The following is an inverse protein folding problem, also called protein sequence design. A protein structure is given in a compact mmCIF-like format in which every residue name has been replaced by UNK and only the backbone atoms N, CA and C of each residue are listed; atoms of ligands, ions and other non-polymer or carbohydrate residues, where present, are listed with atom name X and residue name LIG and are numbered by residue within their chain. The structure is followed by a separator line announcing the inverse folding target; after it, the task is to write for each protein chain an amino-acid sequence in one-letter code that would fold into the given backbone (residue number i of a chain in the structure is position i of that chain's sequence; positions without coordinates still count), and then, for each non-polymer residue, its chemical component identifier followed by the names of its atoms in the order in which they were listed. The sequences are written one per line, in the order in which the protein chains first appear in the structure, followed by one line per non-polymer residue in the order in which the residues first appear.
data_IF_016492123037
#
_entry.id   IF_016492123037
#
_cell.length_a   1.000
_cell.length_b   1.000
_cell.length_c   1.000
_cell.angle_alpha   90.00
_cell.angle_beta   90.00
_cell.angle_gamma   90.00
#
_symmetry.space_group_name_H-M   'P 1'
#
loop_
_entity.id
_entity.type
_entity.pdbx_description
1 polymer ?
#
# COMPACT_ATOMS: atom_id res chain seq x y z
N UNK A 1 -2.24 11.63 -4.44
CA UNK A 1 -2.08 12.70 -2.99
C UNK A 1 -2.45 11.63 -2.45
N UNK A 2 -1.58 11.52 -1.09
CA UNK A 2 -2.18 11.37 0.55
C UNK A 2 -2.46 12.47 1.22
N UNK A 3 -3.74 12.81 0.86
CA UNK A 3 -4.10 13.63 1.85
C UNK A 3 -4.42 13.28 3.06
N UNK A 4 -4.05 13.67 4.53
CA UNK A 4 -4.26 13.13 5.95
C UNK A 4 -5.36 13.98 6.16
N UNK A 5 -6.06 13.75 6.71
CA UNK A 5 -7.09 14.32 7.54
C UNK A 5 -6.68 15.20 8.86
N UNK A 6 -7.56 15.90 8.87
CA UNK A 6 -6.84 16.28 10.56
C UNK A 6 -7.32 15.79 11.36
N UNK A 7 -8.60 15.18 11.60
CA UNK A 7 -8.34 14.06 12.60
C UNK A 7 -8.05 12.38 12.67
N UNK A 8 -6.78 12.40 11.47
CA UNK A 8 -6.13 11.27 11.73
C UNK A 8 -4.88 11.73 12.28
N UNK A 9 -4.49 13.18 12.48
CA UNK A 9 -3.18 13.51 12.78
C UNK A 9 -3.01 13.68 14.03
N UNK A 10 -4.39 13.84 14.85
CA UNK A 10 -4.08 13.96 16.52
C UNK A 10 -4.26 12.58 17.02
N UNK A 11 -4.92 11.73 16.57
CA UNK A 11 -4.31 10.26 16.52
C UNK A 11 -3.10 9.44 16.41
N UNK A 12 -2.56 9.82 15.30
CA UNK A 12 -1.44 9.97 14.93
C UNK A 12 -0.28 10.23 16.02
N UNK A 13 -0.47 11.49 16.53
CA UNK A 13 0.52 12.28 17.53
C UNK A 13 0.38 11.39 18.80
N UNK A 14 -1.04 10.78 19.20
CA UNK A 14 -0.92 10.15 20.28
C UNK A 14 -0.47 8.68 20.20
N UNK A 15 -0.28 8.08 19.30
CA UNK A 15 0.53 6.69 18.91
C UNK A 15 1.85 7.00 19.12
N UNK A 16 2.33 8.20 18.00
CA UNK A 16 3.88 8.64 18.36
C UNK A 16 4.35 8.87 19.89
N UNK A 17 3.55 9.34 20.99
CA UNK A 17 4.01 9.55 22.06
C UNK A 17 4.01 8.13 23.00
N UNK A 18 3.22 7.20 22.81
CA UNK A 18 3.52 5.75 22.57
C UNK A 18 4.61 5.04 22.76
N UNK A 19 5.94 5.28 22.76
CA UNK A 19 6.69 4.43 22.54
C UNK A 19 6.72 2.76 21.76
N UNK A 20 7.05 2.49 21.07
CA UNK A 20 7.26 0.95 20.27
C UNK A 20 6.88 -0.17 20.38
N UNK A 21 5.41 -0.03 21.72
CA UNK A 21 5.20 -1.41 21.73
C UNK A 21 3.59 -1.13 22.81
N UNK A 22 2.77 0.07 21.78
CA UNK A 22 1.40 0.06 21.55
C UNK A 22 0.65 -1.57 21.07
N UNK A 23 0.32 -2.27 21.74
CA UNK A 23 -0.14 -2.60 21.36
C UNK A 23 -1.22 -2.24 20.75
N UNK A 24 -1.92 -1.97 19.45
CA UNK A 24 -3.40 -1.76 19.56
C UNK A 24 -3.95 -2.71 19.93
N UNK A 25 -4.76 -2.96 20.96
CA UNK A 25 -5.57 -3.55 21.50
C UNK A 25 -7.22 -3.74 20.93
N UNK A 26 -6.82 -3.71 19.63
CA UNK A 26 -7.88 -3.37 18.66
C UNK A 26 -7.88 -5.10 17.98
N UNK A 27 -8.92 -5.72 17.46
CA UNK A 27 -8.84 -7.02 16.74
C UNK A 27 -8.93 -6.15 15.13
N UNK A 28 -8.87 -7.11 14.43
CA UNK A 28 -9.18 -7.05 13.14
C UNK A 28 -10.39 -6.99 12.26
N UNK A 29 -10.71 -5.66 11.78
CA UNK A 29 -12.19 -5.58 11.76
C UNK A 29 -12.63 -7.11 10.37
N UNK A 30 -12.00 -7.92 9.68
CA UNK A 30 -12.25 -8.00 8.65
C UNK A 30 -12.07 -9.83 9.40
N UNK A 31 -11.33 -10.38 10.35
CA UNK A 31 -10.79 -11.92 11.12
C UNK A 31 -10.51 -11.73 12.04
N UNK A 32 -10.23 -10.84 13.30
CA UNK A 32 -11.45 -10.66 14.44
C UNK A 32 -9.87 -11.08 15.07
N UNK A 33 -8.56 -11.12 14.26
CA UNK A 33 -7.20 -11.58 14.89
C UNK A 33 -6.96 -10.20 15.32
N UNK A 34 -5.75 -9.79 15.92
CA UNK A 34 -4.98 -8.88 16.79
C UNK A 34 -4.76 -8.24 15.65
N UNK A 35 -4.94 -6.71 15.91
CA UNK A 35 -4.85 -5.76 14.93
C UNK A 35 -3.11 -4.94 14.73
N UNK A 36 -2.39 -5.33 14.15
CA UNK A 36 -0.89 -4.64 13.77
C UNK A 36 -0.81 -3.03 13.17
N UNK A 37 -1.76 -2.51 12.44
CA UNK A 37 -1.98 -1.60 11.46
C UNK A 37 -3.56 -0.89 11.84
N UNK A 38 -3.53 0.44 11.96
CA UNK A 38 -5.21 1.36 11.72
C UNK A 38 -4.69 1.94 10.60
N UNK A 39 -5.54 1.63 9.95
CA UNK A 39 -5.81 2.39 8.42
C UNK A 39 -6.30 3.32 8.45
N UNK A 40 -7.47 3.83 8.67
CA UNK A 40 -8.09 4.76 9.20
C UNK A 40 -8.44 4.63 10.68
N UNK A 41 -9.49 5.96 11.56
CA UNK A 41 -9.82 5.55 12.81
C UNK A 41 -10.44 4.76 13.24
N UNK A 42 -11.27 4.10 12.12
CA UNK A 42 -12.24 2.96 12.73
C UNK A 42 -11.99 1.42 11.65
N UNK A 43 -10.25 1.87 11.21
CA UNK A 43 -10.35 0.44 10.35
C UNK A 43 -9.09 -0.44 11.09
N UNK A 44 -9.20 -1.25 11.78
CA UNK A 44 -7.82 -1.97 12.75
C UNK A 44 -7.79 -3.29 11.69
N UNK A 45 -6.21 -3.21 11.45
CA UNK A 45 -6.32 -4.68 10.48
C UNK A 45 -4.90 -5.21 11.28
N UNK A 46 -5.19 -6.82 10.97
CA UNK A 46 -4.15 -7.45 11.51
C UNK A 46 -3.21 -7.21 10.01
N UNK A 47 -2.03 -7.98 9.95
CA UNK A 47 -1.03 -8.23 8.82
C UNK A 47 -1.39 -8.61 7.46
N UNK A 48 -2.13 -9.73 7.32
CA UNK A 48 -2.75 -10.50 6.21
C UNK A 48 -3.97 -9.29 5.59
N UNK A 49 -5.40 -9.00 6.49
CA UNK A 49 -6.26 -8.42 5.79
C UNK A 49 -5.90 -7.10 5.63
N UNK A 50 -4.58 -6.39 6.15
CA UNK A 50 -3.95 -5.29 5.62
C UNK A 50 -3.12 -5.19 4.34
N UNK A 51 -2.32 -6.34 3.82
CA UNK A 51 -1.81 -6.79 2.73
C UNK A 51 -2.96 -7.21 1.84
N UNK A 52 -3.82 -7.97 1.91
CA UNK A 52 -4.73 -8.01 0.99
C UNK A 52 -5.80 -7.08 0.56
N UNK A 53 -5.97 -5.97 1.13
CA UNK A 53 -6.82 -4.28 1.49
C UNK A 53 -6.18 -3.47 0.39
N UNK A 54 -4.43 -3.64 0.84
CA UNK A 54 -3.90 -3.14 0.52
C UNK A 54 -3.34 -3.14 -1.22
N UNK A 55 -3.46 -4.41 -1.28
CA UNK A 55 -3.22 -5.00 -3.22
C UNK A 55 -4.60 -4.38 -3.83
N UNK A 56 -5.74 -4.87 -3.15
CA UNK A 56 -6.91 -4.19 -3.85
C UNK A 56 -6.79 -2.92 -3.73
N UNK A 57 -6.65 -2.33 -2.83
CA UNK A 57 -6.90 -0.35 -3.13
C UNK A 57 -6.21 -0.09 -4.44
N UNK A 58 -4.54 -0.94 -4.52
CA UNK A 58 -3.53 -0.59 -5.72
C UNK A 58 -4.48 -0.37 -7.09
N UNK A 59 -4.77 -1.37 -7.09
CA UNK A 59 -5.43 -2.27 -8.17
C UNK A 59 -6.35 -1.46 -9.00
N UNK A 60 -7.55 -1.54 -7.52
CA UNK A 60 -8.87 -0.70 -8.18
C UNK A 60 -8.64 1.18 -8.16
N UNK A 61 -7.45 1.61 -7.00
CA UNK A 61 -6.70 3.19 -7.78
C UNK A 61 -6.00 2.81 -9.72
N UNK A 62 -5.61 2.08 -9.64
CA UNK A 62 -4.95 2.02 -11.02
C UNK A 62 -5.91 2.11 -12.65
N UNK A 63 -7.08 1.26 -11.89
CA UNK A 63 -8.19 0.73 -12.79
C UNK A 63 -8.98 1.70 -12.33
N UNK A 64 -9.13 2.32 -12.12
CA UNK A 64 -10.14 3.98 -11.87
C UNK A 64 -9.43 4.85 -12.51
N UNK A 65 -8.02 5.07 -12.64
CA UNK A 65 -7.28 6.10 -13.10
C UNK A 65 -7.27 6.14 -14.37
N UNK A 66 -7.40 5.25 -15.28
CA UNK A 66 -7.22 4.73 -16.57
C UNK A 66 -6.17 5.48 -17.37
N UNK A 67 -4.75 5.65 -16.88
CA UNK A 67 -3.83 6.28 -16.78
C UNK A 67 -3.01 5.21 -18.24
N UNK A 68 -3.07 3.91 -17.79
CA UNK A 68 -2.26 2.97 -18.73
C UNK A 68 -3.11 2.70 -19.77
N UNK A 69 -2.58 2.62 -21.13
CA UNK A 69 -3.32 1.70 -22.06
C UNK A 69 -2.65 0.07 -22.18
N UNK A 70 -3.18 -0.75 -23.02
CA UNK A 70 -3.05 -1.96 -23.21
C UNK A 70 -1.61 -2.38 -23.97
N UNK A 71 -0.28 -2.96 -23.27
CA UNK A 71 0.63 -3.08 -23.95
C UNK A 71 1.62 -1.52 -23.90
N UNK A 72 1.17 -0.97 -23.40
CA UNK A 72 2.14 0.57 -22.81
C UNK A 72 3.14 -0.23 -22.27
N UNK A 73 4.54 0.87 -22.32
CA UNK A 73 5.20 0.34 -21.87
C UNK A 73 5.88 1.70 -20.60
N UNK A 74 5.56 1.32 -19.46
CA UNK A 74 5.72 2.13 -18.29
C UNK A 74 7.03 2.14 -17.45
N UNK A 75 7.74 3.15 -17.29
CA UNK A 75 8.88 3.08 -16.33
C UNK A 75 8.64 3.61 -15.12
N UNK A 76 9.36 2.68 -14.32
CA UNK A 76 9.04 2.95 -12.39
C UNK A 76 10.24 3.18 -12.27
N UNK A 77 10.40 4.53 -11.81
CA UNK A 77 11.59 5.46 -10.68
C UNK A 77 11.35 4.87 -9.26
N UNK A 78 12.37 3.96 -9.27
CA UNK A 78 12.76 3.57 -7.97
C UNK A 78 13.74 3.97 -7.44
N UNK A 79 13.96 4.57 -6.37
CA UNK A 79 14.81 5.21 -5.58
C UNK A 79 15.29 4.36 -3.75
N UNK A 80 14.78 3.34 -3.82
CA UNK A 80 15.26 2.74 -2.69
C UNK A 80 14.63 2.77 -1.25
N UNK A 81 14.05 3.78 -1.05
CA UNK A 81 12.91 3.91 -0.27
C UNK A 81 11.70 3.14 -0.21
N UNK A 82 11.07 3.48 1.18
CA UNK A 82 10.19 1.92 1.57
C UNK A 82 8.74 2.00 0.91
N UNK A 83 8.54 3.43 0.34
CA UNK A 83 7.19 3.56 -0.97
C UNK A 83 7.89 3.40 -2.30
N UNK A 84 9.06 3.43 -2.40
CA UNK A 84 9.37 2.86 -4.22
C UNK A 84 9.10 1.44 -3.82
N UNK A 85 9.68 0.97 -3.04
CA UNK A 85 10.22 -0.60 -2.77
C UNK A 85 8.75 -1.19 -2.55
N UNK A 86 7.59 -0.71 -1.78
CA UNK A 86 6.00 -1.19 -1.93
C UNK A 86 5.43 -1.06 -3.21
N UNK A 87 5.80 0.03 -3.63
CA UNK A 87 5.12 0.30 -5.47
C UNK A 87 5.96 -0.61 -6.23
N UNK A 88 6.85 -1.13 -5.91
CA UNK A 88 7.72 -2.00 -6.90
C UNK A 88 7.25 -3.51 -6.32
N UNK A 89 6.91 -4.16 -5.25
CA UNK A 89 6.16 -5.23 -4.69
C UNK A 89 4.95 -5.02 -5.35
N UNK A 90 4.01 -4.22 -5.46
CA UNK A 90 2.79 -4.33 -5.77
C UNK A 90 2.75 -4.36 -7.56
N UNK A 91 3.25 -3.48 -7.97
CA UNK A 91 3.22 -4.17 -9.78
C UNK A 91 3.87 -5.28 -10.32
N UNK A 92 4.99 -5.74 -9.37
CA UNK A 92 5.39 -7.16 -9.39
C UNK A 92 4.00 -8.66 -8.91
N UNK A 93 3.26 -8.09 -7.75
CA UNK A 93 2.30 -9.06 -7.67
C UNK A 93 1.22 -8.90 -9.04
N UNK A 94 0.72 -7.56 -9.39
CA UNK A 94 -0.10 -7.14 -10.32
C UNK A 94 -0.09 -7.48 -11.36
N UNK A 95 1.32 -8.38 -12.05
CA UNK A 95 1.86 -8.35 -13.36
C UNK A 95 2.03 -10.27 -13.13
N UNK A 96 2.32 -10.60 -12.15
CA UNK A 96 2.30 -12.39 -12.13
C UNK A 96 1.00 -12.45 -12.75
N UNK A 97 1.69 -14.09 -13.19
CA UNK A 97 0.62 -15.00 -14.04
C UNK A 97 -0.91 -15.33 -12.88
N UNK A 98 -0.74 -15.45 -11.89
CA UNK A 98 -1.50 -15.73 -11.00
C UNK A 98 -2.27 -14.68 -10.56
N UNK A 99 -2.30 -13.25 -10.92
CA UNK A 99 -3.36 -12.49 -10.46
C UNK A 99 -4.59 -12.35 -11.64
N UNK A 100 -5.49 -12.21 -10.55
CA UNK A 100 -6.98 -12.37 -11.10
C UNK A 100 -7.43 -11.29 -11.78
N UNK A 101 -6.99 -10.14 -12.24
CA UNK A 101 -6.73 -9.06 -13.10
C UNK A 101 -5.07 -8.61 -13.46
N UNK A 102 -4.31 -9.52 -14.65
CA UNK A 102 -3.34 -9.21 -14.96
C UNK A 102 -3.10 -7.64 -14.92
N UNK A 103 -2.10 -6.73 -14.84
CA UNK A 103 -1.81 -5.28 -15.62
C UNK A 103 -1.21 -5.53 -16.94
N UNK A 104 -1.72 -4.93 -17.40
CA UNK A 104 -2.09 -5.18 -19.10
C UNK A 104 -0.80 -3.93 -19.73
N UNK A 105 0.22 -3.44 -18.86
CA UNK A 105 1.12 -3.01 -18.88
C UNK A 105 2.71 -3.42 -19.29
N UNK A 106 3.76 -3.20 -19.42
CA UNK A 106 4.74 -3.77 -19.71
C UNK A 106 6.05 -2.67 -18.51
N UNK A 107 6.20 -3.34 -17.26
CA UNK A 107 7.06 -2.31 -16.25
C UNK A 107 8.43 -2.72 -16.65
N UNK A 108 9.24 -1.48 -16.73
CA UNK A 108 10.32 -1.47 -16.83
C UNK A 108 11.15 -0.76 -15.55
N UNK A 109 12.12 -1.07 -14.71
CA UNK A 109 12.36 -0.45 -13.90
C UNK A 109 14.05 0.55 -13.83
N UNK A 110 13.73 1.46 -13.46
CA UNK A 110 15.16 2.56 -13.45
C UNK A 110 15.59 2.85 -11.90
N UNK A 111 16.60 3.02 -11.93
CA UNK A 111 17.27 3.50 -10.30
C UNK A 111 18.34 4.35 -10.94
N UNK A 112 18.82 5.03 -10.19
CA UNK A 112 19.46 6.21 -10.40
C UNK A 112 20.21 6.33 -9.31
N UNK A 113 21.44 6.36 -9.83
CA UNK A 113 22.68 6.36 -8.78
C UNK A 113 23.29 7.70 -8.37
N UNK A 114 23.15 8.29 -7.26
CA UNK A 114 23.74 9.46 -6.98
C UNK A 114 25.12 9.94 -7.48
N UNK A 115 26.27 9.28 -8.04
CA UNK A 115 27.20 9.40 -8.14
C UNK A 115 27.83 10.42 -9.10
#
# INVERSE_FOLDING_TARGET
MCQVNEEDDELFQSLKSAGNKATISRKCMSCDQDACVIVRIADPMCRKCFEEFFIHKFRSTISKSNIFERGERVLLAYSGGPSSTALLHLIVDGLSVNARRRLQFQAQVAFIDGD
#
